data_IF_627108339501
#
_entry.id   IF_627108339501
#
_cell.length_a   1.000
_cell.length_b   1.000
_cell.length_c   1.000
_cell.angle_alpha   90.00
_cell.angle_beta   90.00
_cell.angle_gamma   90.00
#
_symmetry.space_group_name_H-M   'P 1'
#
loop_
_entity.id
_entity.type
_entity.pdbx_description
1 polymer ?
#
# COMPACT_ATOMS: atom_id res chain seq x y z
N UNK A 1 12.71 39.19 38.27
CA UNK A 1 13.62 38.51 37.49
C UNK A 1 13.36 37.27 36.80
N UNK A 2 13.47 35.91 37.92
CA UNK A 2 13.15 34.78 37.96
C UNK A 2 12.59 34.27 36.89
N UNK A 3 10.90 35.04 36.63
CA UNK A 3 10.22 34.87 36.15
C UNK A 3 10.24 34.99 34.30
N UNK A 4 11.03 36.01 34.32
CA UNK A 4 11.35 36.13 32.70
C UNK A 4 12.26 35.55 32.30
N UNK A 5 13.35 34.95 32.97
CA UNK A 5 14.13 34.54 32.28
C UNK A 5 13.80 32.46 32.51
N UNK A 6 12.65 32.11 33.75
CA UNK A 6 12.07 31.05 33.11
C UNK A 6 10.88 31.06 31.90
N UNK A 7 10.36 32.43 31.72
CA UNK A 7 9.33 32.04 29.76
C UNK A 7 10.79 32.13 28.93
N UNK A 8 11.80 32.55 29.06
CA UNK A 8 12.75 32.94 28.04
C UNK A 8 13.24 31.46 27.86
N UNK A 9 13.86 30.76 28.71
CA UNK A 9 14.31 29.04 28.72
C UNK A 9 13.17 28.59 28.64
N UNK A 10 11.59 28.81 28.97
CA UNK A 10 10.48 27.60 28.02
C UNK A 10 10.75 28.12 26.92
N UNK A 11 10.51 29.37 26.63
CA UNK A 11 10.57 29.98 24.97
C UNK A 11 11.96 28.92 23.68
N UNK A 12 12.89 28.83 24.74
CA UNK A 12 13.72 28.23 23.72
C UNK A 12 13.48 26.77 23.83
N UNK A 13 13.62 25.91 24.97
CA UNK A 13 12.90 24.96 24.56
C UNK A 13 11.81 24.57 24.16
N UNK A 14 10.90 25.18 23.41
CA UNK A 14 9.75 24.93 22.77
C UNK A 14 10.28 25.19 20.66
N UNK A 15 11.20 26.04 20.95
CA UNK A 15 11.76 26.38 19.58
C UNK A 15 12.63 25.21 19.22
N UNK A 16 13.40 24.48 19.97
CA UNK A 16 14.12 23.20 20.07
C UNK A 16 13.38 22.13 19.80
N UNK A 17 12.50 21.81 21.00
CA UNK A 17 10.89 20.84 20.17
C UNK A 17 10.58 20.80 18.79
N UNK A 18 9.91 21.83 18.44
CA UNK A 18 9.77 22.02 17.11
C UNK A 18 10.35 21.93 16.18
N UNK A 19 12.27 22.37 16.06
CA UNK A 19 13.08 22.02 14.98
C UNK A 19 13.57 20.77 15.30
N UNK A 20 13.17 19.83 15.67
CA UNK A 20 13.49 18.72 15.88
C UNK A 20 12.67 17.78 15.15
N UNK A 21 11.13 18.28 15.57
CA UNK A 21 10.38 17.31 14.62
C UNK A 21 9.96 17.82 13.78
N UNK A 22 10.24 19.07 13.39
CA UNK A 22 10.05 19.48 12.17
C UNK A 22 11.21 18.52 11.00
N UNK A 23 12.59 18.54 11.94
CA UNK A 23 13.26 17.78 10.82
C UNK A 23 12.97 16.57 10.77
N UNK A 24 12.87 15.43 11.57
CA UNK A 24 12.52 14.16 12.16
C UNK A 24 11.11 13.75 10.74
N UNK A 25 10.20 15.23 10.68
CA UNK A 25 9.13 14.52 9.90
C UNK A 25 9.97 14.87 8.36
N UNK A 26 10.62 16.02 8.14
CA UNK A 26 11.04 16.20 6.27
C UNK A 26 11.82 15.13 6.42
N UNK A 27 13.06 14.69 6.96
CA UNK A 27 13.69 13.19 7.05
C UNK A 27 13.29 11.99 6.98
N UNK A 28 12.13 11.67 7.42
CA UNK A 28 11.23 10.19 6.96
C UNK A 28 10.76 10.85 5.96
N UNK A 29 10.07 11.84 5.11
CA UNK A 29 9.11 12.17 3.83
C UNK A 29 9.99 11.86 2.71
N UNK A 30 11.19 12.84 3.01
CA UNK A 30 11.62 13.08 1.77
C UNK A 30 13.00 11.51 1.50
N UNK A 31 12.91 10.70 2.89
CA UNK A 31 13.70 9.33 2.61
C UNK A 31 12.90 8.13 2.15
N UNK A 32 11.18 8.00 2.08
CA UNK A 32 10.56 6.79 1.61
C UNK A 32 9.78 7.46 0.62
N UNK A 33 10.38 6.91 -0.42
CA UNK A 33 9.59 6.93 -1.52
C UNK A 33 8.15 5.96 -1.23
N UNK A 34 7.02 6.00 -0.62
CA UNK A 34 5.97 5.16 -0.72
C UNK A 34 5.76 4.95 -2.51
N UNK A 35 5.24 3.47 -2.63
CA UNK A 35 5.11 3.55 -3.77
C UNK A 35 3.98 2.12 -3.50
N UNK A 36 2.75 3.31 -3.84
CA UNK A 36 1.05 2.34 -3.63
C UNK A 36 0.92 1.51 -4.77
N UNK A 37 1.60 1.39 -5.77
CA UNK A 37 0.89 1.28 -7.54
C UNK A 37 1.54 0.01 -8.04
N UNK A 38 1.47 -1.03 -7.25
CA UNK A 38 1.18 -2.25 -8.44
C UNK A 38 0.14 -2.16 -8.96
N UNK A 39 0.49 -1.66 -10.29
CA UNK A 39 -0.70 -1.57 -11.54
C UNK A 39 -0.14 -3.17 -12.17
N UNK A 40 -1.72 -3.81 -12.80
CA UNK A 40 -1.01 -5.29 -13.13
C UNK A 40 -1.98 -4.71 -14.24
N UNK A 41 -1.20 -3.68 -15.04
CA UNK A 41 -1.68 -3.69 -16.94
C UNK A 41 -1.11 -4.97 -17.47
N UNK A 42 -2.27 -5.50 -17.89
CA UNK A 42 -2.00 -6.83 -19.18
C UNK A 42 -3.53 -6.49 -19.76
N UNK A 43 -2.45 -6.95 -21.31
CA UNK A 43 -3.67 -6.95 -22.65
C UNK A 43 -4.80 -8.00 -22.20
N UNK A 44 -5.86 -7.56 -22.09
CA UNK A 44 -7.18 -8.99 -21.90
C UNK A 44 -7.14 -9.45 -23.32
N UNK A 45 -6.68 -10.53 -23.57
CA UNK A 45 -7.35 -11.15 -25.15
C UNK A 45 -8.58 -12.07 -24.78
N UNK A 46 -9.71 -11.59 -25.43
CA UNK A 46 -10.50 -12.41 -25.78
C UNK A 46 -10.54 -13.79 -26.82
N UNK A 47 -10.61 -14.97 -25.80
CA UNK A 47 -10.92 -16.27 -26.38
C UNK A 47 -12.59 -16.57 -26.25
N UNK A 48 -12.42 -16.97 -27.96
CA UNK A 48 -13.71 -17.13 -28.35
C UNK A 48 -13.63 -18.86 -28.11
N UNK A 49 -14.80 -19.85 -27.56
CA UNK A 49 -15.28 -21.00 -27.74
C UNK A 49 -14.86 -21.61 -29.13
N UNK A 50 -14.36 -22.70 -29.18
CA UNK A 50 -14.19 -23.58 -30.39
C UNK A 50 -15.55 -24.05 -30.84
N UNK A 51 -16.58 -24.58 -29.73
CA UNK A 51 -17.88 -24.89 -29.78
C UNK A 51 -18.81 -24.26 -29.19
N UNK A 52 -20.32 -24.29 -29.67
CA UNK A 52 -21.09 -23.48 -29.01
C UNK A 52 -21.98 -24.11 -28.21
N UNK A 53 -21.52 -23.44 -26.74
CA UNK A 53 -22.55 -23.93 -25.57
C UNK A 53 -22.28 -23.09 -24.45
N UNK A 54 -23.40 -23.40 -23.09
CA UNK A 54 -23.14 -22.67 -21.93
C UNK A 54 -22.54 -23.29 -20.92
N UNK A 55 -21.61 -22.92 -20.32
CA UNK A 55 -20.93 -23.26 -18.46
C UNK A 55 -22.36 -23.13 -17.82
N UNK A 56 -23.03 -24.60 -17.14
CA UNK A 56 -23.90 -23.82 -16.11
C UNK A 56 -23.39 -24.05 -14.44
N UNK A 57 -21.90 -25.15 -14.27
CA UNK A 57 -21.39 -24.69 -13.53
C UNK A 57 -20.10 -24.72 -13.57
N UNK A 58 -19.35 -24.36 -12.69
CA UNK A 58 -17.70 -24.52 -12.61
C UNK A 58 -16.98 -24.62 -11.03
N UNK A 59 -16.74 -25.33 -11.08
CA UNK A 59 -16.66 -25.95 -9.60
C UNK A 59 -15.08 -25.89 -9.21
N UNK A 60 -14.29 -25.11 -9.66
CA UNK A 60 -13.14 -24.69 -9.38
C UNK A 60 -13.15 -23.38 -9.18
N UNK A 61 -11.70 -23.03 -8.42
CA UNK A 61 -11.52 -21.78 -8.07
C UNK A 61 -9.86 -21.50 -7.91
N UNK A 62 -9.63 -20.12 -8.20
CA UNK A 62 -8.29 -19.50 -8.62
C UNK A 62 -7.63 -20.12 -7.39
N UNK A 63 -6.07 -20.51 -7.48
CA UNK A 63 -5.75 -21.57 -6.74
C UNK A 63 -5.63 -22.70 -6.74
N UNK A 64 -6.41 -23.63 -7.17
CA UNK A 64 -7.09 -24.75 -7.15
C UNK A 64 -5.74 -25.36 -7.25
N UNK A 65 -4.89 -26.38 -6.81
CA UNK A 65 -4.18 -28.31 -7.10
C UNK A 65 -5.21 -29.11 -8.04
N UNK A 66 -4.95 -28.56 -9.11
CA UNK A 66 -5.74 -30.30 -9.88
C UNK A 66 -4.73 -31.10 -10.44
N UNK A 67 -5.41 -32.45 -10.19
CA UNK A 67 -4.78 -33.99 -11.02
C UNK A 67 -5.35 -34.16 -12.30
N UNK A 68 -4.83 -34.96 -12.72
CA UNK A 68 -5.28 -35.18 -14.28
C UNK A 68 -6.58 -36.44 -13.92
N UNK A 69 -7.49 -35.42 -14.20
CA UNK A 69 -8.98 -36.09 -14.72
C UNK A 69 -10.33 -35.96 -13.41
N UNK A 70 -9.81 -34.78 -12.57
CA UNK A 70 -10.29 -33.77 -11.70
C UNK A 70 -11.18 -33.18 -12.47
N UNK A 71 -12.83 -33.84 -12.09
CA UNK A 71 -14.03 -32.99 -12.68
C UNK A 71 -14.26 -31.72 -12.62
N UNK A 72 -13.50 -30.45 -13.53
CA UNK A 72 -14.48 -28.98 -12.88
C UNK A 72 -15.26 -28.92 -13.16
N UNK A 73 -16.11 -29.46 -14.08
CA UNK A 73 -17.81 -29.02 -14.41
C UNK A 73 -18.56 -30.07 -14.81
#
# INVERSE_FOLDING_TARGET
MKKMILINVITIIVLVVIGVLGFWFWHNTTSYVTTDNAKVDGDQIKISSPASGQIKSLNVKQGDKLDKGDKVA
#
